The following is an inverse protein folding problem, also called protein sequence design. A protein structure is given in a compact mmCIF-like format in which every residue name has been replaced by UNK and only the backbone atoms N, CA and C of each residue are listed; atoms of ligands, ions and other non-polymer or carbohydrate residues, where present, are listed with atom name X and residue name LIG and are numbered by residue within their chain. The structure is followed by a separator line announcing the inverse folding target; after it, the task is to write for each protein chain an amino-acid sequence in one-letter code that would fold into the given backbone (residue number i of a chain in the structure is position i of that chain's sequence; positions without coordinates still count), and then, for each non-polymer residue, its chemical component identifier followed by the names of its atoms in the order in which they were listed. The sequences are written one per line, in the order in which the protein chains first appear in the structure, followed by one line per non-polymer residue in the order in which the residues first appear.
data_IF_193037770629
#
_entry.id   IF_193037770629
#
_cell.length_a   1.000
_cell.length_b   1.000
_cell.length_c   1.000
_cell.angle_alpha   90.00
_cell.angle_beta   90.00
_cell.angle_gamma   90.00
#
_symmetry.space_group_name_H-M   'P 1'
#
loop_
_entity.id
_entity.type
_entity.pdbx_description
1 polymer ?
#
# COMPACT_ATOMS: atom_id res chain seq x y z
N UNK A 1 23.02 -15.88 -4.78
CA UNK A 1 22.31 -15.58 -5.79
C UNK A 1 20.56 -15.95 -5.88
N UNK A 2 19.71 -15.19 -5.85
CA UNK A 2 18.51 -15.35 -6.00
C UNK A 2 18.66 -15.83 -7.43
N UNK A 3 17.83 -17.04 -8.03
CA UNK A 3 17.70 -17.82 -8.79
C UNK A 3 15.94 -16.80 -9.48
N UNK A 4 15.91 -16.20 -10.51
CA UNK A 4 14.64 -15.51 -10.86
C UNK A 4 13.47 -15.83 -12.22
N UNK A 5 12.72 -16.57 -12.14
CA UNK A 5 12.28 -16.98 -13.18
C UNK A 5 10.94 -15.88 -13.54
N UNK A 6 11.06 -15.09 -14.77
CA UNK A 6 10.78 -13.74 -15.28
C UNK A 6 9.36 -14.13 -15.30
N UNK A 7 9.20 -15.39 -15.84
CA UNK A 7 7.73 -15.39 -16.20
C UNK A 7 6.88 -15.67 -15.44
N UNK A 8 7.14 -16.14 -14.33
CA UNK A 8 6.21 -16.28 -12.91
C UNK A 8 6.70 -15.10 -11.95
N UNK A 9 7.34 -14.68 -12.10
CA UNK A 9 8.02 -12.93 -10.94
C UNK A 9 7.02 -12.06 -11.50
N UNK A 10 6.81 -11.57 -10.62
CA UNK A 10 6.05 -9.63 -11.06
C UNK A 10 7.24 -9.09 -9.69
N UNK A 11 7.47 -7.65 -10.32
CA UNK A 11 7.60 -6.35 -9.41
C UNK A 11 6.44 -5.99 -8.51
N UNK A 12 6.34 -5.46 -7.26
CA UNK A 12 5.36 -5.03 -7.24
C UNK A 12 6.13 -3.40 -6.36
N UNK A 13 5.34 -2.35 -6.24
CA UNK A 13 5.80 -1.07 -5.55
C UNK A 13 4.46 -0.68 -5.24
N UNK A 14 4.78 -0.38 -4.16
CA UNK A 14 3.73 0.22 -3.14
C UNK A 14 3.99 1.40 -2.15
N UNK A 15 2.77 2.30 -2.14
CA UNK A 15 3.06 3.11 -1.31
C UNK A 15 4.13 4.10 -1.92
N UNK A 16 3.93 4.36 -3.54
CA UNK A 16 4.54 5.55 -4.38
C UNK A 16 3.21 6.25 -4.51
N UNK A 17 2.95 7.01 -3.18
CA UNK A 17 1.60 8.12 -3.63
C UNK A 17 2.36 9.41 -4.00
N UNK A 18 1.82 10.39 -4.27
CA UNK A 18 2.19 11.62 -4.34
C UNK A 18 1.39 12.29 -2.90
N UNK A 19 1.88 12.40 -1.53
CA UNK A 19 1.47 13.00 -0.68
C UNK A 19 1.34 14.38 -0.40
N UNK A 20 1.62 15.37 -1.77
CA UNK A 20 1.69 16.88 -1.83
C UNK A 20 3.08 17.15 -0.34
N UNK A 21 2.58 18.40 -0.26
CA UNK A 21 4.01 19.42 0.48
C UNK A 21 3.41 19.58 1.85
N UNK A 22 4.67 19.74 1.87
CA UNK A 22 4.68 20.03 3.81
C UNK A 22 3.65 21.39 3.99
N UNK A 23 3.45 22.08 3.30
CA UNK A 23 2.71 23.23 3.29
C UNK A 23 1.27 23.10 3.30
N UNK A 24 0.76 22.19 2.59
CA UNK A 24 -0.14 21.64 1.95
C UNK A 24 -1.16 20.93 2.91
N UNK A 25 -0.19 19.73 3.67
CA UNK A 25 -0.45 18.71 4.30
C UNK A 25 0.71 19.16 5.97
N UNK A 26 0.46 19.77 6.85
CA UNK A 26 1.63 20.19 7.88
C UNK A 26 1.59 19.03 8.43
N UNK A 27 0.22 18.91 9.33
CA UNK A 27 -0.29 17.81 9.85
C UNK A 27 -0.17 16.51 9.98
N UNK A 28 0.01 16.18 8.56
CA UNK A 28 0.20 14.61 7.71
C UNK A 28 1.49 14.19 7.68
N UNK A 29 2.83 15.71 7.73
CA UNK A 29 3.98 15.56 7.27
C UNK A 29 4.40 15.32 8.58
N UNK A 30 4.01 16.26 9.36
CA UNK A 30 4.26 15.96 10.99
C UNK A 30 4.30 14.57 11.75
N UNK A 31 3.30 13.80 11.18
CA UNK A 31 3.09 12.82 11.88
C UNK A 31 3.89 11.40 11.00
N UNK A 32 3.49 11.51 9.61
CA UNK A 32 4.26 10.96 8.50
C UNK A 32 6.18 10.84 8.65
N UNK A 33 6.72 10.94 9.44
CA UNK A 33 7.92 11.68 9.28
C UNK A 33 8.68 10.61 7.63
N UNK A 34 8.56 9.80 7.30
CA UNK A 34 9.03 9.28 6.67
C UNK A 34 8.70 9.66 4.91
N UNK A 35 7.52 10.36 4.92
CA UNK A 35 7.23 11.27 3.60
C UNK A 35 8.36 11.85 2.69
N UNK A 36 9.10 12.83 3.29
CA UNK A 36 10.30 13.29 2.49
C UNK A 36 11.12 12.68 1.69
N UNK A 37 11.23 10.90 2.84
CA UNK A 37 12.46 10.38 2.71
C UNK A 37 11.88 9.13 1.41
N UNK A 38 10.58 8.98 1.36
CA UNK A 38 10.31 8.10 0.73
C UNK A 38 9.68 8.92 -0.87
N UNK A 39 9.76 10.35 -0.60
CA UNK A 39 10.01 11.10 -2.06
C UNK A 39 11.27 11.14 -3.10
N UNK A 40 12.03 11.66 -1.99
CA UNK A 40 13.25 11.53 -2.71
C UNK A 40 13.57 10.18 -3.34
N UNK A 41 13.48 8.86 -2.45
CA UNK A 41 13.66 7.68 -3.47
C UNK A 41 12.45 7.44 -4.51
N UNK A 42 11.27 8.29 -4.37
CA UNK A 42 10.46 8.38 -5.42
C UNK A 42 11.21 9.12 -6.64
N UNK A 43 11.65 10.54 -6.58
CA UNK A 43 12.32 11.06 -7.61
C UNK A 43 13.53 10.69 -7.96
N UNK A 44 14.08 9.46 -7.12
CA UNK A 44 15.35 8.70 -8.02
C UNK A 44 15.57 7.59 -8.99
N UNK A 45 14.46 7.18 -8.07
CA UNK A 45 13.85 5.83 -8.88
C UNK A 45 12.78 6.70 -10.31
N UNK A 46 13.61 6.59 -11.99
CA UNK A 46 12.70 6.68 -12.98
C UNK A 46 12.27 5.44 -13.05
N UNK A 47 10.76 5.36 -13.41
CA UNK A 47 9.59 4.59 -13.96
C UNK A 47 9.15 5.29 -14.46
N UNK A 48 8.49 5.63 -15.65
CA UNK A 48 7.61 5.81 -16.66
C UNK A 48 5.91 6.12 -16.75
N UNK A 49 5.47 7.22 -17.32
CA UNK A 49 4.50 7.79 -17.09
C UNK A 49 2.74 7.20 -18.41
N UNK A 50 1.64 7.19 -17.51
CA UNK A 50 0.09 7.15 -17.96
C UNK A 50 -1.01 5.70 -17.69
N UNK A 51 -1.70 6.76 -17.25
CA UNK A 51 -3.48 6.15 -17.48
C UNK A 51 -3.99 4.90 -16.56
N UNK A 52 -5.62 4.88 -16.89
CA UNK A 52 -6.30 4.93 -15.23
C UNK A 52 -6.69 3.45 -14.50
N UNK A 53 -6.68 3.60 -13.02
CA UNK A 53 -7.39 3.01 -12.18
C UNK A 53 -7.68 1.20 -12.33
N UNK A 54 -7.47 0.85 -10.98
CA UNK A 54 -7.98 -0.98 -11.05
C UNK A 54 -8.46 -1.24 -11.90
N UNK A 55 -9.40 -1.55 -12.67
CA UNK A 55 -10.75 -1.86 -13.91
C UNK A 55 -10.03 -2.76 -14.09
N UNK A 56 -8.95 -3.68 -14.81
CA UNK A 56 -8.20 -4.86 -14.73
C UNK A 56 -8.47 -5.90 -13.48
N UNK A 57 -8.34 -5.76 -12.31
CA UNK A 57 -7.97 -6.14 -10.87
C UNK A 57 -9.27 -6.42 -10.46
N UNK A 58 -10.50 -5.21 -11.18
CA UNK A 58 -11.37 -5.77 -10.00
C UNK A 58 -12.25 -6.45 -11.16
N UNK A 59 -12.05 -6.66 -12.72
CA UNK A 59 -12.72 -7.82 -13.38
C UNK A 59 -12.70 -8.91 -13.11
N UNK A 60 -11.37 -8.96 -12.84
CA UNK A 60 -10.61 -10.28 -12.33
C UNK A 60 -10.94 -11.08 -11.20
N UNK A 61 -11.60 -10.08 -10.37
CA UNK A 61 -12.06 -10.51 -8.58
C UNK A 61 -13.35 -11.02 -8.53
N UNK A 62 -13.58 -11.93 -7.85
CA UNK A 62 -15.16 -12.23 -7.59
C UNK A 62 -15.67 -11.15 -6.40
N UNK A 63 -16.31 -11.40 -5.49
CA UNK A 63 -16.99 -10.23 -4.01
C UNK A 63 -15.53 -10.64 -3.06
N UNK A 64 -15.12 -9.59 -2.46
CA UNK A 64 -14.31 -9.68 -1.78
C UNK A 64 -14.62 -10.48 -0.35
N UNK A 65 -13.47 -11.06 0.45
CA UNK A 65 -13.50 -12.06 1.19
C UNK A 65 -14.87 -11.34 2.32
N UNK A 66 -15.10 -11.91 3.56
CA UNK A 66 -16.25 -11.36 4.12
C UNK A 66 -15.17 -10.46 5.28
N UNK A 67 -15.19 -9.87 6.20
CA UNK A 67 -14.24 -9.06 7.15
C UNK A 67 -14.25 -10.32 8.31
N UNK A 68 -12.68 -10.29 8.79
CA UNK A 68 -12.71 -11.01 10.08
C UNK A 68 -13.85 -10.68 10.98
N UNK A 69 -14.42 -11.65 11.94
CA UNK A 69 -15.20 -11.81 13.28
C UNK A 69 -14.37 -10.12 14.22
N UNK A 70 -14.70 -9.19 14.57
CA UNK A 70 -14.40 -8.45 15.58
C UNK A 70 -14.93 -8.90 16.77
N UNK A 71 -14.26 -8.60 18.08
CA UNK A 71 -14.40 -8.30 19.15
C UNK A 71 -15.47 -7.80 19.93
N UNK A 72 -16.28 -8.13 20.06
CA UNK A 72 -17.47 -7.31 20.44
C UNK A 72 -17.43 -6.19 21.42
N UNK A 73 -17.08 -5.05 21.34
CA UNK A 73 -16.86 -3.77 22.18
C UNK A 73 -17.63 -3.62 23.78
N UNK A 74 -16.73 -3.71 24.39
CA UNK A 74 -16.85 -3.35 26.13
C UNK A 74 -16.53 -1.88 26.55
N UNK A 75 -17.37 -1.45 27.72
CA UNK A 75 -17.07 0.11 27.98
C UNK A 75 -15.19 0.34 27.81
N UNK A 76 -14.34 -0.33 28.58
CA UNK A 76 -12.98 -0.55 28.44
C UNK A 76 -12.78 -0.10 27.38
N UNK A 77 -13.19 -1.15 26.46
CA UNK A 77 -11.93 -0.90 25.00
C UNK A 77 -12.67 0.17 23.65
N UNK A 78 -13.98 0.72 24.25
CA UNK A 78 -14.46 2.16 23.84
C UNK A 78 -13.87 3.13 24.61
N UNK A 79 -13.28 2.86 25.81
CA UNK A 79 -12.49 4.08 26.38
C UNK A 79 -11.38 4.36 25.79
N UNK A 80 -10.50 2.78 25.87
CA UNK A 80 -9.23 2.78 25.31
C UNK A 80 -9.23 3.34 23.63
N UNK A 81 -10.03 3.17 23.02
CA UNK A 81 -9.98 3.57 21.56
C UNK A 81 -10.15 5.26 21.66
N UNK A 82 -11.30 6.08 22.72
CA UNK A 82 -10.92 7.13 22.73
C UNK A 82 -9.85 8.26 22.90
N UNK A 83 -8.94 7.43 23.94
CA UNK A 83 -7.90 7.69 24.54
C UNK A 83 -6.92 7.79 23.16
N UNK A 84 -6.72 6.23 22.84
CA UNK A 84 -5.68 6.45 21.76
C UNK A 84 -6.31 7.58 20.50
N UNK A 85 -7.60 7.77 19.77
CA UNK A 85 -7.76 8.65 18.87
C UNK A 85 -7.27 10.13 19.16
N UNK A 86 -7.53 10.58 20.38
CA UNK A 86 -7.18 11.99 21.19
C UNK A 86 -5.64 12.24 21.52
N UNK A 87 -5.01 10.85 21.90
CA UNK A 87 -3.55 11.18 22.23
C UNK A 87 -2.86 10.34 21.96
N UNK A 88 -2.87 9.08 20.87
CA UNK A 88 -1.93 8.66 20.08
C UNK A 88 -1.64 9.17 18.40
N UNK A 89 -0.95 8.52 18.43
CA UNK A 89 -0.86 8.75 17.07
C UNK A 89 -1.88 8.18 15.63
N UNK A 90 -2.72 9.63 14.55
CA UNK A 90 -1.39 10.44 14.25
C UNK A 90 -1.98 11.50 15.15
N UNK A 91 -2.86 11.67 16.31
CA UNK A 91 -3.39 12.88 16.85
C UNK A 91 -4.04 13.60 16.41
N UNK A 92 -5.15 13.84 17.46
CA UNK A 92 -6.64 14.18 16.68
C UNK A 92 -5.93 16.25 16.03
N UNK A 93 -4.91 16.54 16.31
CA UNK A 93 -4.44 17.66 15.67
C UNK A 93 -3.90 17.88 14.29
N UNK A 94 -3.66 16.18 14.05
CA UNK A 94 -3.23 16.27 12.64
C UNK A 94 -3.96 15.55 11.79
N UNK A 95 -5.20 15.13 12.31
CA UNK A 95 -6.23 14.29 11.67
C UNK A 95 -6.99 14.99 10.23
N UNK A 96 -7.10 16.22 10.58
CA UNK A 96 -7.97 16.52 9.05
C UNK A 96 -6.79 16.89 8.23
N UNK A 97 -5.57 17.34 8.68
CA UNK A 97 -4.30 17.23 7.39
C UNK A 97 -4.41 16.01 6.72
N UNK A 98 -4.45 14.89 7.82
CA UNK A 98 -3.65 13.47 7.47
C UNK A 98 -5.20 12.95 5.91
N UNK A 99 -6.53 13.79 6.68
CA UNK A 99 -8.18 13.02 6.08
C UNK A 99 -7.94 13.55 4.94
N UNK A 100 -7.85 15.11 4.87
CA UNK A 100 -7.07 15.49 3.31
C UNK A 100 -6.48 15.33 2.54
N UNK A 101 -5.55 14.49 3.09
CA UNK A 101 -4.70 13.88 2.19
C UNK A 101 -4.95 12.81 1.77
N UNK A 102 -5.24 11.88 2.74
CA UNK A 102 -5.68 10.76 1.87
C UNK A 102 -6.54 10.83 0.73
N UNK A 103 -7.88 11.60 0.98
CA UNK A 103 -8.41 12.04 -0.30
C UNK A 103 -8.02 12.42 -1.10
N UNK A 104 -6.40 12.68 -1.54
CA UNK A 104 -6.07 13.38 -2.79
C UNK A 104 -4.48 12.38 -3.16
N UNK A 105 -4.51 10.84 -2.31
CA UNK A 105 -3.81 9.94 -3.19
C UNK A 105 -3.63 9.82 -3.99
N UNK A 106 -2.84 9.48 -5.08
CA UNK A 106 -2.46 9.15 -6.23
C UNK A 106 -1.12 8.45 -6.49
N UNK A 107 -0.88 8.28 -7.23
CA UNK A 107 0.23 7.37 -8.05
C UNK A 107 1.51 8.68 -7.71
N UNK A 108 2.47 8.76 -7.03
CA UNK A 108 3.95 9.70 -7.47
C UNK A 108 3.49 9.73 -9.07
N UNK A 109 4.05 10.91 -10.31
CA UNK A 109 4.09 10.66 -11.97
C UNK A 109 4.67 9.53 -12.00
N UNK A 110 6.34 9.25 -11.49
CA UNK A 110 7.28 8.55 -12.06
C UNK A 110 6.66 6.79 -11.53
N UNK A 111 5.73 6.41 -10.93
CA UNK A 111 5.04 5.60 -10.41
C UNK A 111 3.78 5.17 -10.99
N UNK A 112 3.43 5.96 -12.27
CA UNK A 112 2.17 5.59 -12.44
C UNK A 112 2.36 4.34 -12.85
N UNK A 113 1.13 3.05 -13.36
CA UNK A 113 0.92 2.04 -13.95
C UNK A 113 1.48 2.50 -15.83
N UNK A 114 1.90 1.59 -16.31
CA UNK A 114 2.28 1.76 -17.37
C UNK A 114 1.73 0.68 -18.55
N UNK A 115 1.08 1.13 -19.64
CA UNK A 115 0.09 -0.10 -20.35
C UNK A 115 -0.98 -0.91 -19.83
N UNK A 116 -0.40 -1.77 -19.78
CA UNK A 116 -0.67 -3.25 -19.26
C UNK A 116 -0.53 -3.75 -17.83
N UNK A 117 -0.02 -2.84 -16.92
CA UNK A 117 0.29 -3.32 -15.52
C UNK A 117 -1.00 -3.10 -15.00
N UNK A 118 -0.93 -4.10 -14.00
CA UNK A 118 -2.13 -4.13 -12.94
C UNK A 118 -2.32 -3.32 -11.84
N UNK A 119 -2.91 -3.13 -11.58
CA UNK A 119 -3.13 -2.44 -10.35
C UNK A 119 -3.68 -3.08 -9.16
N UNK A 120 -3.68 -2.92 -8.04
CA UNK A 120 -4.62 -3.66 -6.54
C UNK A 120 -4.25 -2.60 -5.42
N UNK A 121 -5.92 -2.89 -5.03
CA UNK A 121 -6.18 -1.99 -4.05
C UNK A 121 -5.82 -2.30 -2.29
N UNK A 122 -5.82 -4.17 -2.82
CA UNK A 122 -5.96 -5.11 -1.69
C UNK A 122 -4.95 -6.15 -1.62
N UNK A 123 -5.01 -7.32 -1.28
CA UNK A 123 -4.22 -8.72 -1.66
C UNK A 123 -5.69 -9.78 -2.42
N UNK A 124 -6.65 -9.50 -2.09
CA UNK A 124 -7.55 -10.08 -2.73
C UNK A 124 -7.41 -10.06 -4.25
N UNK A 125 -7.63 -8.03 -5.12
CA UNK A 125 -7.18 -7.94 -6.24
C UNK A 125 -5.69 -8.15 -7.03
N UNK A 126 -4.64 -8.33 -5.83
CA UNK A 126 -3.45 -8.96 -5.97
C UNK A 126 -3.35 -10.15 -6.14
N UNK A 127 -3.87 -11.09 -5.78
CA UNK A 127 -3.63 -12.17 -5.92
C UNK A 127 -4.55 -12.95 -7.29
N UNK A 128 -5.71 -11.96 -7.23
CA UNK A 128 -6.46 -12.66 -9.19
C UNK A 128 -5.39 -11.88 -10.00
N UNK A 129 -4.75 -10.53 -9.72
CA UNK A 129 -3.54 -10.98 -10.96
C UNK A 129 -2.67 -11.63 -10.98
N UNK A 130 -2.25 -11.69 -9.95
CA UNK A 130 -1.63 -13.35 -9.57
C UNK A 130 -1.29 -14.13 -10.55
N UNK A 131 -2.93 -14.63 -10.12
CA UNK A 131 -3.56 -16.21 -10.66
C UNK A 131 -3.81 -15.86 -12.40
N UNK A 132 -4.17 -14.94 -12.97
CA UNK A 132 -4.19 -14.39 -14.57
C UNK A 132 -2.89 -14.31 -14.73
N UNK A 133 -2.07 -14.03 -14.33
CA UNK A 133 -0.53 -13.83 -15.51
C UNK A 133 0.16 -14.73 -14.70
N UNK A 134 -0.15 -15.90 -14.07
CA UNK A 134 0.62 -17.30 -13.03
C UNK A 134 1.63 -16.85 -12.54
N UNK A 135 1.68 -15.75 -11.92
CA UNK A 135 2.89 -15.28 -11.16
C UNK A 135 3.01 -16.33 -9.98
N UNK A 136 3.92 -16.79 -9.09
CA UNK A 136 3.95 -17.09 -8.16
C UNK A 136 5.02 -16.81 -7.42
N UNK A 137 5.54 -15.55 -7.55
CA UNK A 137 6.55 -14.78 -6.73
C UNK A 137 6.91 -13.57 -6.86
N UNK A 138 6.93 -12.68 -5.97
CA UNK A 138 6.50 -10.81 -6.07
C UNK A 138 8.24 -11.19 -5.39
N UNK A 139 8.64 -9.67 -6.25
CA UNK A 139 9.62 -8.65 -5.62
C UNK A 139 8.81 -7.60 -5.38
N UNK A 140 9.07 -6.95 -4.25
CA UNK A 140 8.52 -6.08 -3.63
C UNK A 140 9.61 -4.76 -3.93
N UNK A 141 9.49 -3.52 -4.44
CA UNK A 141 10.02 -2.64 -3.93
C UNK A 141 10.33 -1.58 -3.13
N UNK A 142 10.91 -0.57 -2.59
CA UNK A 142 10.41 0.74 -1.97
C UNK A 142 9.80 0.25 -0.11
N UNK A 143 9.87 1.36 0.12
CA UNK A 143 9.64 1.42 1.62
C UNK A 143 8.14 1.56 2.42
N UNK A 144 7.85 1.76 3.52
CA UNK A 144 8.35 0.94 4.66
C UNK A 144 8.65 -0.51 4.99
N UNK A 145 10.14 -1.33 4.49
CA UNK A 145 10.07 -3.01 4.90
C UNK A 145 9.22 -3.21 6.33
N UNK A 146 9.81 -2.32 7.28
CA UNK A 146 8.91 -3.10 8.57
C UNK A 146 7.65 -3.19 8.97
N UNK A 147 6.98 -2.28 8.61
CA UNK A 147 5.42 -2.47 8.77
C UNK A 147 4.77 -2.56 7.17
N UNK A 148 4.71 -1.47 6.31
CA UNK A 148 3.69 -1.82 5.58
C UNK A 148 4.00 -2.57 4.43
N UNK A 149 5.46 -3.22 4.35
CA UNK A 149 5.74 -3.96 3.12
C UNK A 149 5.44 -5.37 4.01
N UNK A 150 5.27 -5.79 5.25
CA UNK A 150 4.86 -6.77 6.21
C UNK A 150 3.55 -7.27 6.14
N UNK A 151 2.71 -5.76 6.64
CA UNK A 151 1.33 -6.08 6.92
C UNK A 151 0.31 -5.07 6.36
N UNK A 152 0.44 -4.46 5.45
CA UNK A 152 -0.67 -3.55 4.62
C UNK A 152 -1.37 -4.76 3.87
N UNK A 153 -2.72 -4.51 3.51
CA UNK A 153 -3.31 -5.22 2.55
C UNK A 153 -2.58 -5.46 1.48
N UNK A 154 -2.52 -7.26 0.66
CA UNK A 154 -1.57 -7.33 -0.06
C UNK A 154 -0.35 -7.34 -0.71
N UNK A 155 0.72 -7.40 1.15
CA UNK A 155 1.82 -7.46 1.21
C UNK A 155 2.47 -8.80 1.55
N UNK A 156 3.58 -9.25 2.03
CA UNK A 156 4.01 -9.96 2.11
C UNK A 156 3.55 -11.57 2.82
N UNK A 157 2.99 -10.84 3.92
CA UNK A 157 2.34 -11.86 5.23
C UNK A 157 0.93 -12.02 4.44
N UNK A 158 0.33 -11.50 3.73
CA UNK A 158 -0.76 -12.08 2.90
C UNK A 158 -0.86 -12.90 2.06
N UNK A 159 0.36 -12.16 0.68
CA UNK A 159 0.07 -12.82 -0.42
C UNK A 159 1.35 -14.61 0.21
N UNK A 160 1.63 -14.25 1.02
CA UNK A 160 2.43 -15.82 1.53
C UNK A 160 1.19 -16.60 1.99
N UNK A 161 0.25 -16.58 2.39
CA UNK A 161 -0.71 -16.94 2.91
C UNK A 161 -1.48 -17.64 1.46
N UNK A 162 -1.51 -17.04 0.77
CA UNK A 162 -1.80 -17.48 -1.03
C UNK A 162 -1.07 -18.17 -1.64
N UNK A 163 0.16 -18.99 -1.00
CA UNK A 163 1.24 -19.35 -1.58
C UNK A 163 2.14 -19.02 -2.22
N UNK A 164 2.14 -17.59 -2.63
CA UNK A 164 3.13 -16.73 -3.08
C UNK A 164 4.78 -16.12 -2.46
N UNK A 165 5.60 -16.80 -3.17
CA UNK A 165 6.50 -16.54 -2.55
C UNK A 165 7.50 -14.70 -2.57
N UNK A 166 7.84 -14.20 -1.25
CA UNK A 166 7.64 -12.73 -1.39
C UNK A 166 9.00 -12.10 -0.93
N UNK A 167 10.17 -11.60 -1.76
CA UNK A 167 11.02 -11.05 -1.66
C UNK A 167 11.06 -9.49 -1.62
N UNK A 168 12.09 -8.99 -0.94
CA UNK A 168 11.88 -7.38 -0.96
C UNK A 168 13.43 -7.23 -1.72
N UNK A 169 14.16 -5.77 -2.21
CA UNK A 169 15.11 -4.78 -2.74
C UNK A 169 15.31 -3.79 -1.54
N UNK A 170 16.06 -2.84 -1.07
CA UNK A 170 16.11 -1.76 -0.54
C UNK A 170 17.24 -0.84 -1.08
#
# INVERSE_FOLDING_TARGET
MIEIFWDHTAVVVMHAWDTGTREQYPGWHRAVEYIPRAERICRRGQLLQGIPRCLRALELTGPPPPPPEQAEPDEVLLRLRRFREENVFPGKHNMEDVKRGFQRIDFASQARSQGDEGIAEDGHQLFALCRHYKVNHLIYARFAINWCLLLSPGRMAEMSRHGIMCSAFR
#
